data_IF_203555593053
#
_entry.id   IF_203555593053
#
_cell.length_a   1.000
_cell.length_b   1.000
_cell.length_c   1.000
_cell.angle_alpha   90.00
_cell.angle_beta   90.00
_cell.angle_gamma   90.00
#
_symmetry.space_group_name_H-M   'P 1'
#
loop_
_entity.id
_entity.type
_entity.pdbx_description
1 polymer ?
#
# COMPACT_ATOMS: atom_id res chain seq x y z
N UNK A 1 -20.66 -62.17 51.52
CA UNK A 1 -19.56 -61.45 50.65
C UNK A 1 -20.46 -60.37 50.05
N UNK A 2 -20.06 -59.18 50.58
CA UNK A 2 -20.79 -57.95 50.22
C UNK A 2 -20.41 -57.10 49.07
N UNK A 3 -21.26 -56.40 48.68
CA UNK A 3 -21.28 -55.41 47.72
C UNK A 3 -20.17 -54.20 48.14
N UNK A 4 -19.21 -53.82 47.55
CA UNK A 4 -19.03 -52.77 47.61
C UNK A 4 -19.02 -51.41 46.78
N UNK A 5 -19.86 -50.27 46.92
CA UNK A 5 -20.28 -49.16 46.17
C UNK A 5 -18.16 -48.64 45.87
N UNK A 6 -18.25 -47.80 44.90
CA UNK A 6 -17.05 -46.86 44.90
C UNK A 6 -17.69 -45.63 44.28
N UNK A 7 -17.55 -44.65 44.49
CA UNK A 7 -18.49 -43.07 43.92
C UNK A 7 -17.35 -42.71 42.85
N UNK A 8 -17.66 -42.21 41.77
CA UNK A 8 -17.59 -41.09 40.54
C UNK A 8 -16.58 -40.19 40.94
N UNK A 9 -15.45 -39.96 40.44
CA UNK A 9 -14.81 -38.31 40.31
C UNK A 9 -14.05 -38.28 39.08
N UNK A 10 -14.52 -37.70 38.24
CA UNK A 10 -14.11 -36.84 36.82
C UNK A 10 -12.81 -35.84 37.26
N UNK A 11 -12.27 -35.56 36.64
CA UNK A 11 -11.51 -34.24 35.55
C UNK A 11 -10.73 -34.54 34.87
N UNK A 12 -10.50 -34.70 33.29
CA UNK A 12 -9.76 -34.47 32.50
C UNK A 12 -9.32 -32.78 32.44
N UNK A 13 -7.79 -32.33 33.09
CA UNK A 13 -7.09 -31.27 32.68
C UNK A 13 -6.04 -31.63 31.59
N UNK A 14 -6.53 -31.23 29.90
CA UNK A 14 -5.78 -31.32 29.13
C UNK A 14 -4.74 -29.88 29.29
N UNK A 15 -3.71 -29.83 29.59
CA UNK A 15 -2.94 -28.66 29.50
C UNK A 15 -2.69 -28.57 28.02
N UNK A 16 -3.39 -27.98 27.50
CA UNK A 16 -2.99 -27.15 25.92
C UNK A 16 -2.14 -25.66 26.59
N UNK A 17 -0.79 -25.91 26.37
CA UNK A 17 0.13 -24.75 26.22
C UNK A 17 -0.05 -24.07 24.94
N UNK A 18 -0.12 -22.98 24.76
CA UNK A 18 -0.63 -22.65 23.62
C UNK A 18 0.93 -22.14 22.87
N UNK A 19 1.48 -22.93 22.32
CA UNK A 19 2.42 -21.89 21.32
C UNK A 19 2.25 -21.49 20.28
N UNK A 20 2.66 -20.11 20.86
CA UNK A 20 1.89 -18.59 19.76
C UNK A 20 1.76 -17.16 20.90
N UNK A 21 3.10 -17.05 21.23
CA UNK A 21 3.00 -15.51 21.00
C UNK A 21 4.43 -15.45 20.87
N UNK A 22 4.65 -15.59 19.27
CA UNK A 22 5.38 -14.65 18.44
C UNK A 22 4.34 -13.72 19.01
N UNK A 23 4.80 -12.79 20.03
CA UNK A 23 4.39 -11.04 19.89
C UNK A 23 4.85 -10.63 18.14
N UNK A 24 3.92 -10.29 17.60
CA UNK A 24 4.10 -9.65 16.13
C UNK A 24 4.12 -7.92 17.04
N UNK A 25 5.73 -8.16 17.15
CA UNK A 25 6.24 -7.05 17.02
C UNK A 25 6.06 -6.85 15.09
N UNK A 26 4.85 -6.00 14.68
CA UNK A 26 4.41 -5.22 14.05
C UNK A 26 5.41 -4.41 14.79
N UNK A 27 6.53 -4.14 13.72
CA UNK A 27 7.37 -3.02 13.59
C UNK A 27 5.95 -1.82 12.91
N UNK A 28 5.13 -1.69 13.79
CA UNK A 28 4.50 -0.32 13.52
C UNK A 28 6.00 0.49 12.92
N UNK A 29 6.18 0.65 11.68
CA UNK A 29 7.37 1.14 11.25
C UNK A 29 7.09 2.45 10.94
N UNK A 30 8.15 2.80 12.29
CA UNK A 30 7.34 4.25 12.87
C UNK A 30 7.74 5.48 11.84
N UNK A 31 8.25 5.10 10.57
CA UNK A 31 8.55 6.02 9.67
C UNK A 31 7.50 6.10 8.69
N UNK A 32 7.38 7.39 8.50
CA UNK A 32 5.93 7.95 7.81
C UNK A 32 6.06 7.05 6.20
N UNK A 33 4.55 6.37 6.11
CA UNK A 33 4.10 5.42 5.02
C UNK A 33 3.68 6.05 4.41
N UNK A 34 3.73 5.97 2.96
CA UNK A 34 2.94 6.95 1.97
C UNK A 34 1.99 5.67 1.70
N UNK A 35 0.63 5.92 1.48
CA UNK A 35 -0.68 5.73 0.53
C UNK A 35 -0.60 6.42 -1.00
N UNK A 36 -0.30 5.44 -1.85
CA UNK A 36 0.06 6.14 -3.13
C UNK A 36 -0.94 5.11 -4.27
N UNK A 37 -1.30 5.96 -5.17
CA UNK A 37 -1.80 5.37 -6.92
C UNK A 37 -0.62 5.77 -7.50
N UNK A 38 0.23 4.59 -7.99
CA UNK A 38 0.96 4.71 -9.40
C UNK A 38 0.28 4.32 -10.33
N UNK A 39 0.46 5.43 -11.30
CA UNK A 39 -0.29 5.62 -12.53
C UNK A 39 1.08 5.29 -13.14
N UNK A 40 1.02 4.30 -14.39
CA UNK A 40 1.88 3.81 -15.22
C UNK A 40 1.80 3.82 -16.70
N UNK A 41 1.95 4.47 -17.77
CA UNK A 41 1.97 4.19 -19.17
C UNK A 41 2.74 3.60 -20.22
N UNK A 42 2.99 3.76 -21.05
CA UNK A 42 4.17 3.58 -21.85
C UNK A 42 4.25 4.74 -22.45
N UNK A 43 5.52 5.19 -23.07
CA UNK A 43 6.18 5.96 -23.69
C UNK A 43 5.72 6.45 -25.20
N UNK A 44 5.30 4.84 -25.66
CA UNK A 44 4.93 5.05 -27.07
C UNK A 44 2.99 5.01 -27.10
N UNK A 45 2.41 5.60 -26.02
CA UNK A 45 1.23 5.25 -26.48
C UNK A 45 0.83 7.07 -25.85
N UNK A 46 0.92 7.28 -24.92
CA UNK A 46 1.22 8.74 -24.75
C UNK A 46 2.62 9.46 -24.65
N UNK A 47 2.20 11.11 -24.88
CA UNK A 47 3.34 11.64 -25.07
C UNK A 47 3.50 12.04 -23.30
N UNK A 48 4.46 12.54 -22.70
CA UNK A 48 5.33 13.33 -21.62
C UNK A 48 3.95 14.28 -21.50
N UNK A 49 4.23 15.06 -21.97
CA UNK A 49 3.24 16.48 -22.04
C UNK A 49 1.53 16.11 -22.15
N UNK A 50 1.02 15.79 -22.42
CA UNK A 50 -0.24 15.08 -22.39
C UNK A 50 -0.42 13.78 -21.02
N UNK A 51 0.41 13.35 -20.90
CA UNK A 51 0.22 12.63 -19.58
C UNK A 51 0.52 13.91 -18.37
N UNK A 52 1.67 14.17 -18.55
CA UNK A 52 1.40 15.54 -17.31
C UNK A 52 0.75 16.25 -17.04
N UNK A 53 -0.38 16.99 -17.95
CA UNK A 53 -1.47 17.85 -18.48
C UNK A 53 -2.77 17.21 -17.72
N UNK A 54 -3.05 15.85 -18.42
CA UNK A 54 -3.73 14.73 -17.61
C UNK A 54 -3.92 14.56 -16.04
N UNK A 55 -1.95 14.22 -15.61
CA UNK A 55 -2.58 14.02 -14.28
C UNK A 55 -2.54 14.90 -13.44
N UNK A 56 -2.09 16.34 -14.04
CA UNK A 56 -1.98 17.46 -12.89
C UNK A 56 -3.76 17.79 -13.01
N UNK A 57 -4.44 17.47 -13.41
CA UNK A 57 -6.01 17.37 -12.90
C UNK A 57 -6.36 16.81 -11.85
N UNK A 58 -5.90 15.54 -11.70
CA UNK A 58 -5.93 14.72 -10.47
C UNK A 58 -6.29 15.17 -9.38
N UNK A 59 -7.47 15.58 -8.44
CA UNK A 59 -7.65 15.72 -7.09
C UNK A 59 -7.85 14.78 -6.09
N UNK A 60 -8.06 13.57 -6.63
CA UNK A 60 -8.14 12.71 -5.69
C UNK A 60 -7.38 11.24 -5.88
N UNK A 61 -7.47 10.54 -5.14
CA UNK A 61 -6.89 8.88 -5.70
C UNK A 61 -7.89 8.24 -6.45
N UNK A 62 -9.18 8.47 -6.00
CA UNK A 62 -10.40 7.62 -6.93
C UNK A 62 -10.18 8.74 -8.03
N UNK A 63 -10.33 10.02 -8.53
CA UNK A 63 -9.89 10.23 -9.87
C UNK A 63 -9.43 10.09 -10.59
N UNK A 64 -7.86 9.64 -9.83
CA UNK A 64 -6.78 8.48 -10.48
C UNK A 64 -6.70 7.69 -11.00
N UNK A 65 -7.75 6.53 -10.44
CA UNK A 65 -7.64 5.19 -10.89
C UNK A 65 -9.13 5.70 -12.13
N UNK A 66 -9.79 6.21 -11.80
CA UNK A 66 -11.23 5.98 -13.11
C UNK A 66 -10.38 6.98 -14.34
N UNK A 67 -9.64 8.15 -14.41
CA UNK A 67 -8.81 8.55 -15.39
C UNK A 67 -7.87 7.06 -16.07
N UNK A 68 -7.11 6.28 -15.26
CA UNK A 68 -6.24 5.57 -15.48
C UNK A 68 -7.26 4.21 -16.59
N UNK A 69 -8.02 3.98 -15.91
CA UNK A 69 -9.16 3.37 -16.28
C UNK A 69 -9.77 3.70 -17.75
N UNK A 70 -9.83 4.69 -17.74
CA UNK A 70 -10.87 5.71 -18.64
C UNK A 70 -9.62 5.52 -19.28
N UNK A 71 -8.09 5.55 -19.64
CA UNK A 71 -6.88 6.36 -20.90
C UNK A 71 -6.37 4.76 -20.90
N UNK A 72 -6.79 3.26 -20.57
CA UNK A 72 -6.39 2.00 -20.58
C UNK A 72 -4.86 2.11 -19.85
N UNK A 73 -4.61 3.20 -18.91
CA UNK A 73 -2.91 3.48 -17.98
C UNK A 73 -2.86 2.01 -17.03
N UNK A 74 -1.79 1.67 -16.46
CA UNK A 74 -1.67 1.03 -15.60
C UNK A 74 -2.12 1.45 -13.87
N UNK A 75 -3.03 1.05 -13.40
CA UNK A 75 -3.16 1.54 -11.63
C UNK A 75 -2.57 0.70 -10.87
N UNK A 76 -1.75 1.16 -9.88
CA UNK A 76 -1.45 0.35 -8.89
C UNK A 76 -1.50 1.29 -7.69
N UNK A 77 -2.37 0.21 -6.48
CA UNK A 77 -2.08 1.03 -5.43
C UNK A 77 -1.07 0.37 -4.21
N UNK A 78 0.03 1.19 -3.98
CA UNK A 78 0.88 1.17 -2.99
C UNK A 78 0.39 1.52 -1.79
N UNK A 79 0.07 0.59 -1.23
CA UNK A 79 0.07 1.11 0.19
C UNK A 79 1.27 0.90 1.25
N UNK A 80 1.78 1.53 2.35
CA UNK A 80 2.58 1.73 2.86
C UNK A 80 4.08 1.82 2.06
N UNK A 81 4.29 2.70 1.31
CA UNK A 81 5.45 3.33 0.72
C UNK A 81 6.17 4.33 1.43
N UNK A 82 7.76 3.85 1.59
CA UNK A 82 8.70 3.80 2.77
C UNK A 82 9.64 5.10 1.85
N UNK A 83 9.87 6.42 2.36
CA UNK A 83 10.42 7.78 1.38
C UNK A 83 11.98 6.34 1.18
N UNK A 84 12.54 5.45 1.50
CA UNK A 84 13.69 5.50 1.18
C UNK A 84 13.29 4.30 -0.04
N UNK A 85 12.47 3.98 -0.52
CA UNK A 85 11.69 3.31 -1.53
C UNK A 85 11.55 4.25 -2.87
N UNK A 86 11.04 5.98 -2.44
CA UNK A 86 11.21 6.37 -3.27
C UNK A 86 12.19 7.24 -4.12
N UNK A 87 12.30 7.06 -5.96
CA UNK A 87 13.25 8.33 -6.11
C UNK A 87 14.36 9.13 -5.25
N UNK A 88 15.33 9.77 -4.99
CA UNK A 88 15.85 10.71 -4.28
C UNK A 88 15.27 12.02 -4.38
N UNK A 89 14.64 12.14 -5.82
CA UNK A 89 14.01 13.21 -6.33
C UNK A 89 12.55 13.32 -5.99
N UNK A 90 11.54 12.61 -5.60
CA UNK A 90 10.73 12.45 -5.19
C UNK A 90 10.79 12.74 -3.44
N UNK A 91 11.26 12.37 -2.84
CA UNK A 91 11.30 12.29 -1.74
C UNK A 91 11.20 13.80 -1.07
N UNK A 92 11.91 15.24 -1.42
CA UNK A 92 10.99 16.70 -1.37
C UNK A 92 9.51 16.55 -1.48
N UNK A 93 9.80 16.67 -2.60
CA UNK A 93 8.37 16.74 -3.62
C UNK A 93 6.93 16.39 -2.49
N UNK A 94 7.33 15.01 -2.43
CA UNK A 94 6.26 14.07 -1.49
C UNK A 94 5.90 14.32 -0.38
N UNK A 95 6.74 15.79 0.09
CA UNK A 95 6.41 16.20 1.55
C UNK A 95 5.75 17.59 1.01
N UNK A 96 6.04 18.31 -0.01
CA UNK A 96 5.05 19.36 -0.28
C UNK A 96 3.53 19.37 -1.35
N UNK A 97 3.99 18.12 -2.03
CA UNK A 97 2.52 17.47 -2.71
C UNK A 97 1.51 17.45 -1.90
N UNK A 98 0.58 18.22 -2.33
CA UNK A 98 -0.87 17.61 -0.77
C UNK A 98 -1.18 16.52 -1.39
N UNK A 99 -1.89 16.07 -0.41
CA UNK A 99 -2.74 14.91 -0.66
C UNK A 99 -4.01 14.80 -1.32
N UNK A 100 -4.64 14.08 -2.36
CA UNK A 100 -4.82 14.47 -3.89
C UNK A 100 -4.41 14.82 -5.30
N UNK A 101 -3.09 15.15 -4.96
CA UNK A 101 -2.74 15.70 -6.07
C UNK A 101 -1.68 14.50 -6.40
N UNK A 102 -0.75 14.81 -7.98
CA UNK A 102 -0.23 13.63 -8.85
C UNK A 102 1.20 14.68 -8.13
N UNK A 103 2.53 13.75 -8.19
CA UNK A 103 3.88 14.37 -8.38
C UNK A 103 3.99 14.43 -10.37
N UNK A 104 4.93 15.24 -10.41
CA UNK A 104 5.42 15.05 -11.62
C UNK A 104 5.85 14.19 -12.26
N UNK A 105 5.79 13.97 -13.57
CA UNK A 105 5.94 12.64 -14.18
C UNK A 105 7.33 12.26 -14.18
N UNK A 106 7.60 11.05 -13.92
CA UNK A 106 8.73 10.33 -13.78
C UNK A 106 9.00 9.40 -15.43
N UNK A 107 10.02 9.58 -15.77
CA UNK A 107 10.28 8.17 -16.92
C UNK A 107 11.21 7.50 -16.62
N UNK A 108 10.80 6.24 -16.92
CA UNK A 108 11.51 4.82 -16.65
C UNK A 108 12.58 4.82 -17.68
N UNK A 109 13.61 5.13 -17.91
CA UNK A 109 14.77 4.76 -18.98
C UNK A 109 13.78 5.24 -20.26
N UNK A 110 13.08 6.40 -20.48
CA UNK A 110 12.30 6.78 -21.78
C UNK A 110 11.24 5.41 -21.79
N UNK A 111 11.08 4.33 -21.35
CA UNK A 111 10.33 3.29 -21.92
C UNK A 111 8.63 3.96 -21.33
N UNK A 112 8.98 3.81 -20.38
CA UNK A 112 7.62 4.05 -19.67
C UNK A 112 7.27 5.45 -19.03
N UNK A 113 6.30 6.33 -18.45
CA UNK A 113 6.38 7.26 -17.64
C UNK A 113 5.39 7.05 -16.90
N UNK A 114 5.10 7.52 -15.28
CA UNK A 114 5.06 7.19 -14.05
C UNK A 114 4.78 8.38 -13.28
N UNK A 115 3.64 8.34 -13.14
CA UNK A 115 2.78 9.63 -11.76
C UNK A 115 2.65 8.74 -10.61
N UNK A 116 2.73 9.53 -9.18
CA UNK A 116 2.57 9.05 -7.84
C UNK A 116 1.17 9.75 -7.75
N UNK A 117 0.33 9.56 -6.92
CA UNK A 117 -0.73 10.12 -6.28
C UNK A 117 -0.59 10.29 -5.10
N UNK A 118 -0.80 10.85 -4.14
CA UNK A 118 -0.64 10.90 -2.89
C UNK A 118 -2.04 10.77 -2.12
N UNK A 119 -2.02 9.47 -1.78
CA UNK A 119 -3.68 9.25 -1.07
C UNK A 119 -3.78 10.12 0.22
N UNK A 120 -2.82 9.32 1.17
CA UNK A 120 -2.04 9.50 2.44
C UNK A 120 -1.64 9.16 3.07
N UNK A 121 -0.84 9.97 4.27
CA UNK A 121 0.55 10.16 4.34
C UNK A 121 0.22 9.42 6.18
#
# INVERSE_FOLDING_TARGET
>A
MPRRLFPVLAAATAAIVPAGASAQQERASTLPSYSLVQLSVLSAQVAPSDFSSTTKTIRSCSEAMKIAKANGWQAERKRFVHPSELPPQLRPIMRDVPNGEATPVLSEDGSALHVLVICSR
#
